data_IF_533888235156
#
_entry.id   IF_533888235156
#
_cell.length_a   1.000
_cell.length_b   1.000
_cell.length_c   1.000
_cell.angle_alpha   90.00
_cell.angle_beta   90.00
_cell.angle_gamma   90.00
#
_symmetry.space_group_name_H-M   'P 1'
#
loop_
_entity.id
_entity.type
_entity.pdbx_description
1 polymer ?
#
# COMPACT_ATOMS: atom_id res chain seq x y z
N UNK A 1 24.17 7.63 9.10
CA UNK A 1 24.29 6.42 9.01
C UNK A 1 24.11 6.12 7.40
N UNK A 2 24.32 4.89 7.30
CA UNK A 2 24.19 4.04 5.91
C UNK A 2 23.01 3.30 5.96
N UNK A 3 21.60 3.70 5.29
CA UNK A 3 20.36 3.22 5.78
C UNK A 3 20.32 2.19 4.25
N UNK A 4 20.62 0.89 4.97
CA UNK A 4 19.52 0.19 3.94
C UNK A 4 18.13 -0.28 3.64
N UNK A 5 17.36 0.51 2.51
CA UNK A 5 15.81 0.53 2.27
C UNK A 5 15.23 -0.69 1.71
N UNK A 6 14.19 -1.67 2.14
CA UNK A 6 14.40 -2.88 1.07
C UNK A 6 12.52 -2.67 1.01
N UNK A 7 11.64 -2.60 -0.33
CA UNK A 7 10.52 -2.65 -0.10
C UNK A 7 10.64 -3.64 -1.18
N UNK A 8 9.36 -4.52 -1.72
CA UNK A 8 8.41 -4.86 -2.51
C UNK A 8 6.79 -4.91 -2.21
N UNK A 9 6.54 -4.91 -3.26
CA UNK A 9 4.97 -4.49 -3.73
C UNK A 9 4.48 -3.38 -4.56
N UNK A 10 3.63 -3.04 -4.61
CA UNK A 10 3.21 -2.40 -5.64
C UNK A 10 3.38 -0.99 -5.76
N UNK A 11 3.59 0.26 -6.34
CA UNK A 11 3.25 1.32 -5.93
C UNK A 11 3.13 1.82 -4.69
N UNK A 12 1.62 1.72 -3.86
CA UNK A 12 1.20 1.50 -2.85
C UNK A 12 2.62 1.53 -1.53
N UNK A 13 3.32 0.26 -2.02
CA UNK A 13 4.68 -0.10 -0.85
C UNK A 13 6.17 0.78 -1.39
N UNK A 14 6.18 0.59 -2.47
CA UNK A 14 7.32 1.60 -3.11
C UNK A 14 7.18 3.60 -2.34
N UNK A 15 6.26 4.19 -2.78
CA UNK A 15 6.04 5.43 -2.81
C UNK A 15 6.80 5.80 -1.19
N UNK A 16 5.82 5.21 -0.32
CA UNK A 16 6.36 5.64 1.08
C UNK A 16 7.95 5.38 1.43
N UNK A 17 8.29 4.36 0.91
CA UNK A 17 9.45 3.84 1.07
C UNK A 17 10.75 5.29 0.70
N UNK A 18 10.59 5.82 -0.88
CA UNK A 18 10.94 6.67 -1.42
C UNK A 18 10.91 7.83 -1.06
N UNK A 19 9.85 8.15 -0.12
CA UNK A 19 9.35 9.35 0.82
C UNK A 19 10.19 9.44 1.78
N UNK A 20 10.56 8.10 2.70
CA UNK A 20 11.38 7.91 3.81
C UNK A 20 13.16 7.80 3.42
N UNK A 21 13.52 7.73 2.36
CA UNK A 21 14.35 7.48 1.62
C UNK A 21 14.66 9.41 1.04
N UNK A 22 14.41 10.20 1.12
CA UNK A 22 14.29 11.34 0.22
C UNK A 22 14.90 11.99 1.52
N UNK A 23 13.52 11.93 2.40
CA UNK A 23 13.97 12.51 4.03
C UNK A 23 15.09 12.44 4.50
N UNK A 24 15.27 11.07 5.02
CA UNK A 24 16.32 10.66 5.42
C UNK A 24 17.55 11.44 4.87
N UNK A 25 17.92 11.32 3.38
CA UNK A 25 18.67 11.84 2.67
C UNK A 25 19.21 12.97 3.19
N UNK A 26 18.12 14.27 3.04
CA UNK A 26 17.97 15.40 3.39
C UNK A 26 18.35 15.72 4.51
N UNK A 27 18.37 14.45 5.67
CA UNK A 27 19.35 15.08 6.89
C UNK A 27 20.54 14.14 7.33
N UNK A 28 21.02 13.98 5.97
CA UNK A 28 22.74 13.88 5.73
C UNK A 28 22.79 12.35 5.64
N UNK A 29 22.01 11.68 6.40
CA UNK A 29 21.91 10.31 5.57
C UNK A 29 22.40 9.64 4.70
N UNK A 30 23.35 8.82 4.34
CA UNK A 30 23.41 8.10 3.03
C UNK A 30 22.50 6.90 2.97
N UNK A 31 21.55 6.76 1.93
CA UNK A 31 20.72 6.09 1.53
C UNK A 31 20.74 5.26 0.29
N UNK A 32 20.00 3.70 0.47
CA UNK A 32 19.95 2.83 -0.62
C UNK A 32 19.01 2.71 -0.59
N UNK A 33 17.69 3.05 -1.59
CA UNK A 33 16.69 2.17 -2.10
C UNK A 33 16.53 1.40 -2.69
N UNK A 34 16.30 -0.24 -2.38
CA UNK A 34 16.12 -1.53 -3.36
C UNK A 34 14.93 -1.36 -3.40
N UNK A 35 14.10 -2.04 -4.80
CA UNK A 35 12.71 -1.82 -5.14
C UNK A 35 12.58 -2.69 -6.37
N UNK A 36 11.38 -3.43 -6.64
CA UNK A 36 10.83 -4.03 -7.86
C UNK A 36 11.34 -3.28 -8.85
N UNK A 37 11.13 -4.19 -9.53
CA UNK A 37 11.78 -3.88 -10.82
C UNK A 37 10.81 -3.19 -11.91
N UNK A 38 9.54 -3.24 -12.02
CA UNK A 38 8.48 -2.56 -12.39
C UNK A 38 7.64 -1.40 -11.81
N UNK A 39 8.88 -0.91 -10.59
CA UNK A 39 8.35 0.57 -9.98
C UNK A 39 9.53 1.70 -10.39
N UNK A 40 8.71 2.66 -10.57
CA UNK A 40 9.28 3.96 -10.85
C UNK A 40 10.41 4.51 -10.33
N UNK A 41 11.56 4.36 -10.62
CA UNK A 41 13.27 4.75 -9.76
C UNK A 41 12.40 6.35 -9.29
N UNK A 42 13.03 6.44 -7.80
CA UNK A 42 12.66 7.85 -7.55
C UNK A 42 14.06 8.96 -7.98
N UNK A 43 13.75 9.84 -8.07
CA UNK A 43 14.68 11.05 -8.53
C UNK A 43 15.41 11.39 -7.25
N UNK A 44 17.10 11.68 -7.11
CA UNK A 44 17.28 12.10 -5.85
C UNK A 44 17.71 11.45 -4.97
N UNK A 45 17.51 9.84 -5.24
CA UNK A 45 17.86 9.12 -4.55
C UNK A 45 18.84 7.88 -4.37
N UNK A 46 19.91 7.11 -4.57
CA UNK A 46 20.74 6.16 -5.01
C UNK A 46 19.19 5.01 -4.88
N UNK A 47 19.69 4.09 -5.70
CA UNK A 47 18.03 3.05 -5.88
C UNK A 47 19.09 2.22 -6.91
N UNK A 48 18.67 0.36 -6.55
CA UNK A 48 18.31 -0.55 -6.87
C UNK A 48 17.53 -1.84 -7.40
N UNK A 49 17.74 -2.52 -7.96
CA UNK A 49 16.58 -3.66 -8.51
C UNK A 49 16.48 -4.76 -7.59
N UNK A 50 15.58 -5.62 -7.34
CA UNK A 50 15.21 -6.63 -6.53
C UNK A 50 14.92 -7.96 -7.60
N UNK A 51 14.82 -7.95 -8.64
CA UNK A 51 14.70 -8.76 -9.54
C UNK A 51 13.25 -9.57 -9.32
N UNK A 52 12.11 -8.03 -8.75
CA UNK A 52 10.99 -8.19 -8.72
C UNK A 52 10.02 -7.72 -9.95
N UNK A 53 9.16 -8.61 -10.76
CA UNK A 53 8.09 -8.12 -11.53
C UNK A 53 7.02 -8.21 -10.78
N UNK A 54 6.16 -7.29 -9.54
CA UNK A 54 4.89 -7.05 -9.30
C UNK A 54 3.87 -7.52 -10.14
N UNK A 55 3.90 -6.78 -11.35
CA UNK A 55 2.63 -6.90 -12.07
C UNK A 55 2.37 -8.51 -12.81
N UNK A 56 3.80 -9.65 -13.25
CA UNK A 56 3.72 -10.62 -13.37
C UNK A 56 3.02 -11.63 -12.20
N UNK A 57 3.82 -11.24 -10.92
CA UNK A 57 2.95 -12.01 -9.83
C UNK A 57 1.44 -11.64 -9.56
N UNK A 58 0.86 -10.18 -9.50
CA UNK A 58 -0.52 -10.29 -9.55
C UNK A 58 -1.18 -10.67 -11.06
N UNK A 59 -0.89 -10.75 -11.99
CA UNK A 59 -1.29 -11.14 -13.37
C UNK A 59 -2.26 -12.27 -12.75
N UNK A 60 -3.24 -12.00 -13.36
CA UNK A 60 -4.60 -13.29 -13.09
C UNK A 60 -4.11 -14.55 -12.98
N UNK A 61 -4.13 -15.40 -12.37
CA UNK A 61 -3.78 -16.48 -12.12
C UNK A 61 -5.41 -17.33 -12.41
N UNK A 62 -5.69 -18.06 -13.33
CA UNK A 62 -7.00 -18.68 -13.63
C UNK A 62 -8.02 -19.07 -12.50
N UNK A 63 -8.76 -18.90 -12.16
CA UNK A 63 -9.66 -19.44 -11.37
C UNK A 63 -9.60 -20.71 -10.60
N UNK A 64 -9.08 -21.93 -11.20
CA UNK A 64 -9.24 -23.59 -10.88
C UNK A 64 -7.63 -23.54 -9.72
N UNK A 65 -8.18 -24.28 -8.95
CA UNK A 65 -6.62 -25.02 -7.93
C UNK A 65 -5.40 -25.22 -8.87
N UNK A 66 -5.75 -25.51 -9.79
CA UNK A 66 -4.27 -26.19 -10.52
C UNK A 66 -3.94 -24.64 -11.28
N UNK A 67 -4.90 -23.94 -11.72
CA UNK A 67 -3.91 -22.80 -12.06
C UNK A 67 -3.56 -21.83 -11.29
N UNK A 68 -4.04 -21.71 -9.75
CA UNK A 68 -3.39 -21.37 -8.83
C UNK A 68 -2.11 -21.75 -8.34
N UNK A 69 -1.94 -23.11 -8.20
CA UNK A 69 -0.77 -24.09 -7.79
C UNK A 69 0.22 -23.97 -9.20
N UNK A 70 -0.31 -23.94 -10.25
CA UNK A 70 1.13 -23.37 -11.47
C UNK A 70 1.12 -22.13 -11.20
N UNK A 71 0.21 -21.31 -11.23
CA UNK A 71 1.11 -19.38 -11.10
C UNK A 71 1.64 -19.76 -9.66
N UNK A 72 1.51 -20.49 -9.19
CA UNK A 72 2.56 -19.96 -7.47
C UNK A 72 3.79 -21.04 -7.83
N UNK A 73 3.98 -21.83 -8.85
CA UNK A 73 5.29 -22.46 -8.92
C UNK A 73 5.93 -22.08 -10.48
N UNK A 74 5.39 -21.42 -11.07
CA UNK A 74 5.60 -21.10 -12.34
C UNK A 74 6.29 -19.73 -12.14
N UNK A 75 5.98 -18.67 -11.35
CA UNK A 75 5.86 -17.32 -11.22
C UNK A 75 5.79 -17.04 -10.09
N UNK A 76 5.62 -16.70 -8.83
CA UNK A 76 5.49 -16.09 -7.49
C UNK A 76 6.98 -17.15 -6.71
N UNK A 77 6.89 -18.06 -6.99
CA UNK A 77 8.28 -18.46 -6.19
C UNK A 77 9.72 -18.89 -6.40
N UNK A 78 9.61 -18.54 -8.41
CA UNK A 78 10.91 -18.01 -8.82
C UNK A 78 11.11 -16.57 -8.42
N UNK A 79 9.98 -15.81 -9.07
CA UNK A 79 10.53 -14.48 -8.16
C UNK A 79 10.58 -13.93 -7.09
N UNK A 80 10.29 -14.72 -6.20
CA UNK A 80 10.63 -14.24 -4.83
C UNK A 80 11.99 -14.80 -4.10
N UNK A 81 12.12 -16.28 -4.72
CA UNK A 81 13.59 -16.60 -4.76
C UNK A 81 14.68 -15.62 -5.28
N UNK A 82 14.83 -14.85 -6.52
CA UNK A 82 15.21 -13.77 -7.29
C UNK A 82 15.36 -12.63 -6.01
N UNK A 83 14.82 -12.63 -5.93
CA UNK A 83 14.39 -10.90 -4.90
C UNK A 83 14.90 -11.44 -3.45
N UNK A 84 15.20 -13.04 -2.98
CA UNK A 84 15.55 -13.02 -1.27
C UNK A 84 17.08 -13.10 -2.16
N UNK A 85 17.68 -13.62 -3.10
CA UNK A 85 18.90 -13.41 -3.30
C UNK A 85 19.69 -12.22 -3.43
N UNK A 86 18.71 -11.78 -3.95
CA UNK A 86 18.93 -10.02 -4.72
C UNK A 86 19.03 -8.95 -3.75
N UNK A 87 17.92 -8.56 -2.64
CA UNK A 87 18.12 -8.49 -1.24
C UNK A 87 19.09 -8.90 -0.38
N UNK A 88 20.08 -9.82 -0.03
CA UNK A 88 20.88 -10.39 0.24
C UNK A 88 21.91 -9.22 0.09
N UNK A 89 22.56 -9.52 -1.61
CA UNK A 89 23.81 -9.47 -2.54
C UNK A 89 23.58 -7.65 -2.37
N UNK A 90 22.97 -6.84 -2.53
CA UNK A 90 22.47 -5.63 -2.04
C UNK A 90 22.73 -5.05 -1.48
N UNK A 91 22.28 -5.62 0.05
CA UNK A 91 22.49 -5.09 1.17
C UNK A 91 23.92 -5.76 1.75
N UNK A 92 24.49 -6.48 1.32
CA UNK A 92 26.10 -7.14 2.19
C UNK A 92 26.85 -6.07 1.00
N UNK A 93 26.76 -5.84 -0.30
CA UNK A 93 27.26 -4.86 -1.57
C UNK A 93 27.13 -3.15 -0.82
N UNK A 94 26.36 -3.02 0.01
CA UNK A 94 25.76 -1.93 0.47
C UNK A 94 27.01 -1.03 2.15
N UNK A 95 26.63 -2.66 2.81
CA UNK A 95 27.54 -2.62 3.93
C UNK A 95 26.67 -1.63 4.92
N UNK A 96 25.57 -1.82 4.83
CA UNK A 96 24.55 -0.91 5.95
C UNK A 96 24.51 -0.81 7.39
N UNK A 97 24.37 0.49 8.35
CA UNK A 97 24.57 0.76 9.51
C UNK A 97 23.52 0.17 10.31
N UNK A 98 22.12 0.05 8.95
CA UNK A 98 20.73 0.04 9.80
C UNK A 98 20.03 -0.80 8.26
N UNK A 99 19.56 -1.90 8.48
CA UNK A 99 18.45 -2.35 7.76
C UNK A 99 16.97 -2.14 8.10
N UNK A 100 16.20 -1.50 6.88
CA UNK A 100 14.70 -0.68 6.90
C UNK A 100 13.97 -1.97 5.73
N UNK A 101 13.10 -3.04 6.26
CA UNK A 101 12.68 -3.30 5.03
C UNK A 101 11.15 -3.75 5.27
N UNK A 102 10.38 -3.63 4.06
CA UNK A 102 9.24 -4.23 4.45
C UNK A 102 8.68 -5.86 4.64
N UNK A 103 7.79 -6.18 5.45
CA UNK A 103 7.57 -7.78 5.62
C UNK A 103 7.84 -8.64 4.61
N UNK A 104 7.62 -8.36 2.97
CA UNK A 104 7.51 -9.48 1.94
C UNK A 104 9.61 -9.22 1.53
N UNK A 105 10.15 -8.95 2.30
CA UNK A 105 11.83 -9.23 2.28
C UNK A 105 12.38 -10.06 3.00
N UNK A 106 11.59 -11.15 3.20
CA UNK A 106 12.06 -12.28 3.62
C UNK A 106 13.77 -12.48 4.23
N UNK A 107 14.44 -12.04 3.35
CA UNK A 107 16.09 -12.41 3.31
C UNK A 107 16.56 -11.55 4.71
N UNK A 108 15.59 -10.51 4.71
CA UNK A 108 16.20 -9.13 5.02
C UNK A 108 16.63 -9.33 6.79
N UNK A 109 15.41 -10.28 7.87
CA UNK A 109 16.13 -10.22 9.21
C UNK A 109 17.46 -11.29 8.80
N UNK A 110 17.46 -12.07 8.00
CA UNK A 110 18.93 -12.93 7.74
C UNK A 110 20.43 -12.66 7.52
N UNK A 111 20.09 -11.28 6.62
CA UNK A 111 21.07 -10.69 6.42
C UNK A 111 21.55 -9.75 7.21
N UNK A 112 20.74 -8.95 7.82
CA UNK A 112 21.17 -8.24 9.00
C UNK A 112 21.51 -8.80 10.51
N UNK A 113 21.22 -9.82 11.15
CA UNK A 113 21.62 -10.58 11.76
C UNK A 113 23.35 -11.03 11.31
N UNK A 114 23.70 -11.63 10.30
CA UNK A 114 24.88 -11.92 9.86
C UNK A 114 25.79 -11.04 9.56
N UNK A 115 25.52 -9.41 9.07
CA UNK A 115 26.13 -8.35 9.19
C UNK A 115 26.05 -7.74 10.66
N UNK A 116 25.64 -8.52 11.77
CA UNK A 116 25.60 -7.87 13.11
C UNK A 116 24.91 -6.63 13.01
N UNK A 117 24.05 -6.11 11.99
CA UNK A 117 23.81 -4.65 12.21
C UNK A 117 21.83 -4.44 12.98
N UNK A 118 21.20 -3.55 13.16
CA UNK A 118 20.16 -3.54 13.91
C UNK A 118 18.97 -3.23 13.04
N UNK A 119 18.13 -4.13 12.54
CA UNK A 119 16.79 -4.19 11.61
C UNK A 119 15.52 -3.33 12.21
N UNK A 120 14.96 -2.66 11.06
CA UNK A 120 13.47 -2.25 11.43
C UNK A 120 12.64 -2.73 10.41
N UNK A 121 11.63 -2.96 10.73
CA UNK A 121 10.32 -3.59 9.65
C UNK A 121 9.38 -2.29 9.91
N UNK A 122 8.94 -2.32 8.39
CA UNK A 122 7.71 -1.41 7.86
C UNK A 122 6.38 -1.80 7.89
N UNK A 123 5.53 -1.35 8.32
CA UNK A 123 4.23 -1.87 8.32
C UNK A 123 3.10 -0.92 7.34
N UNK A 124 2.39 -1.13 6.39
CA UNK A 124 1.29 -0.16 6.08
C UNK A 124 0.05 -0.74 5.83
N UNK A 125 -0.38 -1.98 7.23
CA UNK A 125 -1.21 -2.27 7.68
C UNK A 125 -0.65 -3.68 8.71
N UNK A 126 -1.67 -4.11 9.66
CA UNK A 126 -1.20 -4.60 10.70
C UNK A 126 -0.80 -6.51 10.08
N UNK A 127 -0.06 -7.06 9.54
CA UNK A 127 -0.13 -7.60 8.71
C UNK A 127 1.06 -8.76 9.69
N UNK A 128 2.19 -8.40 10.16
CA UNK A 128 3.44 -9.09 11.18
C UNK A 128 2.80 -8.73 12.71
N UNK A 129 2.76 -7.45 12.94
CA UNK A 129 2.34 -7.00 14.66
C UNK A 129 1.18 -7.29 14.82
N UNK A 130 1.19 -8.38 15.50
CA UNK A 130 0.09 -9.13 15.82
C UNK A 130 -0.66 -8.66 17.12
N UNK A 131 -1.76 -8.72 17.41
CA UNK A 131 -2.75 -7.99 18.06
C UNK A 131 -4.05 -8.78 18.56
N UNK A 132 -4.59 -8.00 19.97
CA UNK A 132 -5.67 -9.30 20.39
C UNK A 132 -6.75 -8.08 19.92
N UNK A 133 -7.06 -6.99 19.55
CA UNK A 133 -7.16 -5.49 19.21
C UNK A 133 -7.80 -5.88 17.77
N UNK A 134 -6.90 -6.45 17.22
CA UNK A 134 -7.38 -6.35 15.35
C UNK A 134 -6.97 -7.44 14.89
N UNK A 135 -7.73 -8.29 13.71
CA UNK A 135 -7.47 -8.94 12.99
C UNK A 135 -5.77 -8.66 11.95
N UNK A 136 -5.53 -9.74 11.71
CA UNK A 136 -4.73 -9.11 10.64
C UNK A 136 -4.91 -8.93 9.27
N UNK A 137 -4.69 -7.94 8.45
CA UNK A 137 -4.63 -7.23 7.68
C UNK A 137 -5.21 -8.06 6.30
N UNK A 138 -4.56 -8.64 6.01
CA UNK A 138 -4.48 -9.74 4.62
C UNK A 138 -4.80 -11.33 4.83
N UNK A 139 -5.64 -10.97 6.29
CA UNK A 139 -6.27 -12.73 6.63
C UNK A 139 -7.65 -13.40 5.40
N UNK A 140 -8.49 -13.50 5.96
CA UNK A 140 -10.24 -13.98 5.22
C UNK A 140 -11.06 -13.64 6.48
N UNK A 141 -10.20 -13.29 7.36
CA UNK A 141 -11.49 -12.05 8.66
C UNK A 141 -10.89 -11.13 8.84
N UNK A 142 -10.16 -10.10 7.90
CA UNK A 142 -9.68 -8.93 7.87
C UNK A 142 -10.47 -7.94 8.51
N UNK A 143 -11.77 -8.30 8.27
CA UNK A 143 -12.88 -7.21 8.30
C UNK A 143 -13.75 -7.88 9.73
N UNK A 144 -13.53 -8.83 10.13
CA UNK A 144 -14.15 -9.20 11.32
C UNK A 144 -13.19 -9.12 12.93
N UNK A 145 -13.77 -8.97 13.39
CA UNK A 145 -13.50 -8.72 15.04
C UNK A 145 -14.00 -10.05 15.81
N UNK A 146 -12.82 -11.00 15.69
CA UNK A 146 -12.69 -12.34 16.99
C UNK A 146 -12.56 -12.20 18.18
N UNK A 147 -12.53 -10.81 18.85
CA UNK A 147 -11.89 -10.65 20.10
C UNK A 147 -10.54 -11.08 20.51
N UNK A 148 -10.29 -11.57 21.51
CA UNK A 148 -9.08 -12.10 21.90
C UNK A 148 -8.41 -13.10 20.51
N UNK A 149 -8.98 -14.10 19.84
CA UNK A 149 -8.85 -14.82 19.20
C UNK A 149 -8.55 -13.77 17.59
N UNK A 150 -8.02 -12.54 17.79
CA UNK A 150 -7.48 -11.96 16.67
C UNK A 150 -6.24 -11.91 16.28
N UNK A 151 -5.11 -12.75 17.62
CA UNK A 151 -3.73 -12.83 17.27
C UNK A 151 -3.78 -13.99 16.26
N UNK A 152 -4.76 -15.16 16.22
CA UNK A 152 -4.43 -16.96 16.00
C UNK A 152 -4.31 -15.99 13.89
N UNK A 153 -5.42 -15.06 13.85
CA UNK A 153 -5.49 -14.81 12.25
C UNK A 153 -3.55 -14.65 11.76
N UNK A 154 -2.91 -13.82 12.86
CA UNK A 154 -1.48 -13.29 12.39
C UNK A 154 -0.57 -15.07 11.92
N UNK A 155 -1.39 -16.11 12.01
CA UNK A 155 -0.58 -17.33 11.56
C UNK A 155 -0.72 -17.04 10.51
N UNK A 156 -1.62 -17.00 9.75
CA UNK A 156 -1.55 -17.04 7.77
C UNK A 156 -0.86 -16.31 7.47
N UNK A 157 -0.38 -15.11 7.09
CA UNK A 157 0.73 -14.51 7.19
C UNK A 157 2.51 -15.26 7.25
N UNK A 158 2.36 -15.36 8.58
CA UNK A 158 3.64 -16.51 8.86
C UNK A 158 3.46 -17.89 8.34
N UNK A 159 2.85 -18.22 8.48
CA UNK A 159 2.76 -19.95 7.44
C UNK A 159 2.81 -19.47 6.08
N UNK A 160 2.50 -18.12 5.53
CA UNK A 160 2.72 -18.28 3.71
C UNK A 160 4.20 -17.60 4.12
N UNK A 161 4.93 -17.22 4.69
CA UNK A 161 6.35 -16.57 4.49
C UNK A 161 7.03 -18.07 4.95
N UNK A 162 6.91 -18.60 5.61
CA UNK A 162 7.77 -20.24 5.75
C UNK A 162 7.46 -21.22 4.90
N UNK A 163 6.72 -20.91 4.15
CA UNK A 163 6.84 -21.28 2.50
C UNK A 163 8.47 -21.28 1.89
N UNK A 164 8.70 -20.67 2.17
CA UNK A 164 10.42 -19.70 1.78
C UNK A 164 11.40 -19.95 2.67
N UNK A 165 10.93 -20.39 3.61
CA UNK A 165 12.43 -20.41 4.82
C UNK A 165 13.57 -21.05 4.03
N UNK A 166 13.41 -22.53 3.08
CA UNK A 166 14.38 -23.15 2.45
C UNK A 166 15.01 -22.67 1.15
N UNK A 167 14.46 -21.36 0.87
CA UNK A 167 15.14 -20.26 0.29
C UNK A 167 15.41 -18.89 0.02
N UNK A 168 15.19 -18.74 1.91
CA UNK A 168 16.35 -18.09 2.82
C UNK A 168 17.70 -18.61 3.02
N UNK A 169 17.32 -19.98 3.43
CA UNK A 169 18.48 -20.68 3.62
C UNK A 169 19.43 -21.04 2.51
N UNK A 170 19.13 -21.53 1.74
CA UNK A 170 20.26 -21.39 0.28
C UNK A 170 21.03 -19.43 0.16
N UNK A 171 19.74 -18.60 -0.15
CA UNK A 171 20.53 -17.20 -0.25
C UNK A 171 21.38 -17.15 1.14
N UNK A 172 21.55 -17.65 1.90
CA UNK A 172 23.06 -17.63 2.78
C UNK A 172 24.02 -17.86 2.23
N UNK A 173 24.34 -18.62 0.59
CA UNK A 173 25.51 -18.98 0.83
C UNK A 173 26.21 -17.56 -0.36
N UNK A 174 25.25 -16.31 -0.42
CA UNK A 174 25.53 -15.13 -0.86
C UNK A 174 26.40 -14.00 0.26
N UNK A 175 26.13 -14.74 1.41
CA UNK A 175 26.75 -13.97 2.89
C UNK A 175 28.58 -14.11 2.98
N UNK A 176 29.14 -12.82 3.44
CA UNK A 176 30.37 -13.20 3.32
C UNK A 176 31.26 -14.24 3.87
N UNK A 177 32.24 -15.28 3.87
CA UNK A 177 32.48 -16.01 4.49
C UNK A 177 31.62 -17.21 5.19
N UNK A 178 30.58 -17.47 4.34
CA UNK A 178 29.59 -18.79 4.75
C UNK A 178 29.13 -18.67 6.07
N UNK A 179 28.97 -17.21 6.71
CA UNK A 179 28.30 -17.14 7.89
C UNK A 179 26.75 -17.78 7.75
N UNK A 180 26.58 -18.87 8.76
CA UNK A 180 25.06 -19.32 9.07
C UNK A 180 24.50 -18.34 9.76
N UNK A 181 23.70 -17.78 9.85
CA UNK A 181 22.84 -17.34 10.65
C UNK A 181 22.74 -17.57 11.72
N UNK A 182 22.89 -17.13 12.91
CA UNK A 182 22.09 -17.20 14.04
C UNK A 182 20.79 -17.44 14.41
N UNK A 183 20.33 -17.60 15.38
CA UNK A 183 18.91 -17.17 15.57
C UNK A 183 18.16 -15.73 15.19
N UNK A 184 17.25 -15.66 14.88
CA UNK A 184 16.83 -13.99 14.11
C UNK A 184 16.71 -13.71 15.52
N UNK A 185 16.86 -12.50 15.41
CA UNK A 185 17.19 -11.90 16.51
C UNK A 185 15.67 -10.75 16.36
N UNK A 186 15.14 -10.22 17.52
CA UNK A 186 14.11 -9.20 16.98
C UNK A 186 14.08 -8.12 16.57
N UNK A 187 13.64 -7.70 15.46
CA UNK A 187 13.00 -6.36 15.22
C UNK A 187 13.69 -5.21 16.34
N UNK A 188 14.91 -4.56 16.18
CA UNK A 188 15.18 -3.60 16.62
C UNK A 188 13.61 -2.01 17.20
N UNK A 189 13.32 -2.09 16.20
CA UNK A 189 11.72 -1.15 15.85
C UNK A 189 10.73 -1.73 14.86
N UNK A 190 9.37 -1.60 15.04
CA UNK A 190 8.45 -1.08 14.12
C UNK A 190 7.65 -0.39 13.47
N UNK A 191 7.85 0.35 12.68
CA UNK A 191 7.21 1.72 11.99
C UNK A 191 6.17 1.26 11.29
N UNK A 192 4.88 1.52 11.84
CA UNK A 192 4.10 1.48 11.18
C UNK A 192 3.29 2.65 10.90
N UNK A 193 3.53 2.84 9.54
CA UNK A 193 3.30 3.63 8.25
C UNK A 193 2.20 4.04 8.25
N UNK A 194 0.99 4.33 9.38
CA UNK A 194 -0.63 4.39 9.24
C UNK A 194 -0.76 5.89 10.42
N UNK A 195 -2.16 6.30 9.85
CA UNK A 195 -2.36 7.51 10.76
C UNK A 195 -3.41 6.85 11.80
N UNK A 196 -3.28 7.40 13.18
CA UNK A 196 -3.92 6.66 14.10
C UNK A 196 -4.98 7.37 14.67
N UNK A 197 -5.30 8.04 13.33
CA UNK A 197 -6.99 8.28 13.27
C UNK A 197 -7.33 7.46 12.29
N UNK A 198 -6.77 7.11 11.33
CA UNK A 198 -7.56 5.27 10.56
C UNK A 198 -7.71 4.19 11.63
N UNK A 199 -6.28 4.19 12.22
CA UNK A 199 -6.51 2.40 12.78
C UNK A 199 -5.85 2.93 14.36
N UNK A 200 -6.64 3.76 15.79
CA UNK A 200 -6.32 3.72 16.93
C UNK A 200 -4.70 2.77 17.20
N UNK A 201 -3.88 3.21 17.91
CA UNK A 201 -2.90 2.28 18.31
C UNK A 201 -3.46 0.74 19.21
N UNK A 202 -3.61 0.13 19.27
CA UNK A 202 -3.71 -0.76 20.12
C UNK A 202 -2.93 -1.29 21.24
N UNK A 203 -3.62 -1.28 22.56
CA UNK A 203 -3.18 -1.12 23.72
C UNK A 203 -1.66 -2.42 23.93
N UNK A 204 -2.09 -3.39 22.94
CA UNK A 204 -1.59 -4.57 23.04
C UNK A 204 0.34 -4.55 22.70
N UNK A 205 0.12 -3.55 21.49
CA UNK A 205 1.10 -3.37 20.52
C UNK A 205 2.38 -2.90 21.58
N UNK A 206 3.54 -3.79 21.53
CA UNK A 206 4.86 -3.60 22.81
C UNK A 206 5.20 -1.82 21.96
N UNK A 207 6.35 -1.67 22.89
CA UNK A 207 6.57 0.06 23.05
C UNK A 207 7.70 0.27 21.57
N UNK A 208 8.55 -0.93 21.12
CA UNK A 208 9.19 -0.95 19.51
C UNK A 208 7.98 -1.20 18.82
N UNK A 209 6.83 -0.62 18.53
CA UNK A 209 6.14 -0.49 17.68
C UNK A 209 5.48 1.04 17.96
N UNK A 210 6.24 1.43 16.90
CA UNK A 210 6.38 3.72 16.29
C UNK A 210 4.86 3.56 15.44
N UNK A 211 3.98 3.74 15.92
CA UNK A 211 3.14 4.15 14.61
C UNK A 211 3.34 6.05 14.86
N UNK A 212 3.81 6.11 13.34
CA UNK A 212 4.45 7.60 12.61
C UNK A 212 3.59 8.26 11.93
N UNK A 213 2.46 7.58 11.29
CA UNK A 213 1.47 8.14 10.78
C UNK A 213 1.83 7.75 8.99
N UNK A 214 0.80 7.92 8.06
CA UNK A 214 1.48 7.62 6.84
C UNK A 214 2.43 8.32 6.11
N UNK A 215 3.20 7.64 5.39
CA UNK A 215 4.30 8.95 4.78
C UNK A 215 3.97 9.27 3.02
N UNK A 216 3.77 10.07 3.19
CA UNK A 216 3.87 10.89 1.79
C UNK A 216 4.91 11.94 0.95
N UNK A 217 5.45 11.85 0.28
CA UNK A 217 6.32 12.81 -0.19
C UNK A 217 5.88 14.31 0.05
N UNK A 218 6.86 15.34 0.14
CA UNK A 218 5.98 16.90 -0.49
C UNK A 218 5.78 16.89 -1.10
N UNK A 219 4.20 17.49 -1.36
CA UNK A 219 3.26 18.29 -2.36
C UNK A 219 4.25 18.67 -3.69
N UNK A 220 4.11 18.13 -4.68
CA UNK A 220 4.61 18.63 -5.86
C UNK A 220 4.70 20.04 -5.95
N UNK A 221 5.58 20.83 -6.25
CA UNK A 221 5.13 22.02 -6.99
C UNK A 221 4.85 22.34 -8.32
N UNK A 222 4.72 21.45 -8.94
CA UNK A 222 4.02 21.77 -10.23
C UNK A 222 2.90 22.03 -10.52
N UNK A 223 2.41 22.30 -11.52
CA UNK A 223 0.73 22.73 -11.73
C UNK A 223 0.08 21.62 -12.41
N UNK A 224 -1.20 20.88 -11.91
CA UNK A 224 -1.81 19.71 -12.70
C UNK A 224 -1.27 19.86 -14.09
N UNK A 225 -1.96 19.04 -14.84
CA UNK A 225 -2.10 18.79 -16.37
C UNK A 225 -3.23 19.80 -16.71
N UNK A 226 -3.22 20.44 -17.60
CA UNK A 226 -4.21 21.94 -18.22
C UNK A 226 -5.47 21.38 -18.48
N UNK A 227 -5.24 20.45 -19.03
CA UNK A 227 -6.48 19.36 -19.21
C UNK A 227 -7.54 19.15 -17.99
N UNK A 228 -6.41 18.86 -17.07
CA UNK A 228 -7.12 17.85 -15.59
C UNK A 228 -7.37 19.44 -15.03
N UNK A 229 -6.80 20.34 -14.95
CA UNK A 229 -6.96 21.07 -13.61
C UNK A 229 -8.46 22.02 -14.71
N UNK A 230 -8.65 22.02 -16.10
CA UNK A 230 -9.92 22.72 -16.62
C UNK A 230 -11.00 21.72 -16.31
N UNK A 231 -11.07 20.34 -16.17
CA UNK A 231 -11.52 19.49 -15.97
C UNK A 231 -12.40 19.60 -13.84
N UNK A 232 -11.10 19.95 -13.42
CA UNK A 232 -11.50 19.93 -12.03
C UNK A 232 -11.97 21.26 -11.83
N UNK A 233 -11.93 22.34 -12.21
CA UNK A 233 -12.70 23.73 -12.07
C UNK A 233 -13.80 23.95 -12.64
N UNK A 234 -14.13 22.34 -13.75
CA UNK A 234 -15.79 22.54 -14.35
C UNK A 234 -16.81 22.48 -13.53
N UNK A 235 -17.16 21.59 -11.88
CA UNK A 235 -17.93 21.36 -11.19
C UNK A 235 -17.28 19.94 -10.17
N UNK A 236 -18.61 19.95 -9.98
CA UNK A 236 -18.42 18.39 -8.63
C UNK A 236 -17.33 17.65 -9.25
N UNK A 237 -16.83 16.56 -9.25
CA UNK A 237 -16.57 15.34 -9.12
C UNK A 237 -15.98 14.34 -8.34
N UNK A 238 -16.18 12.98 -9.00
CA UNK A 238 -15.56 11.80 -8.68
C UNK A 238 -14.15 11.49 -8.93
N UNK A 239 -13.39 10.69 -8.26
CA UNK A 239 -12.22 10.30 -8.40
C UNK A 239 -12.50 8.87 -8.35
N UNK A 240 -12.12 8.32 -9.96
CA UNK A 240 -11.92 6.62 -10.01
C UNK A 240 -10.74 6.33 -10.12
N UNK A 241 -9.96 5.55 -9.07
CA UNK A 241 -8.69 4.63 -9.08
C UNK A 241 -9.17 3.64 -8.60
N UNK A 242 -8.44 2.87 -9.01
CA UNK A 242 -8.12 0.93 -8.89
C UNK A 242 -6.62 0.36 -8.92
N UNK A 243 -5.55 1.70 -8.94
CA UNK A 243 -4.47 1.53 -9.27
C UNK A 243 -3.64 0.52 -9.93
N UNK A 244 -3.17 -0.58 -9.43
CA UNK A 244 -2.14 -1.86 -9.97
C UNK A 244 -3.32 -2.76 -10.62
N UNK A 245 -4.32 -2.65 -9.65
CA UNK A 245 -5.55 -4.30 -10.07
C UNK A 245 -6.28 -4.18 -10.86
N UNK A 246 -5.69 -4.85 -11.87
CA UNK A 246 -6.20 -5.31 -13.24
C UNK A 246 -7.03 -6.60 -13.12
N UNK A 247 -7.62 -6.87 -12.57
CA UNK A 247 -8.60 -7.82 -12.63
C UNK A 247 -10.09 -8.43 -12.72
N UNK A 248 -10.47 -8.90 -13.18
CA UNK A 248 -11.74 -9.15 -13.81
C UNK A 248 -12.24 -7.71 -14.67
N UNK A 249 -13.46 -7.55 -15.25
CA UNK A 249 -14.07 -6.47 -16.13
C UNK A 249 -13.87 -4.97 -15.80
N UNK A 250 -12.98 -4.46 -16.42
CA UNK A 250 -12.73 -2.90 -16.36
C UNK A 250 -13.32 -2.41 -16.72
N UNK A 251 -13.81 -2.66 -17.88
CA UNK A 251 -15.10 -1.89 -18.88
C UNK A 251 -16.73 -1.85 -18.16
N UNK A 252 -16.89 -3.00 -17.39
CA UNK A 252 -18.23 -2.78 -16.38
C UNK A 252 -17.76 -2.34 -15.63
N UNK A 253 -16.63 -1.96 -15.10
CA UNK A 253 -16.52 -1.01 -13.79
C UNK A 253 -16.46 0.00 -13.79
N UNK A 254 -15.99 0.19 -15.07
CA UNK A 254 -15.99 1.93 -15.71
C UNK A 254 -17.12 2.40 -16.30
N UNK A 255 -18.40 1.68 -16.77
CA UNK A 255 -19.22 1.86 -16.99
C UNK A 255 -20.29 2.35 -15.57
N UNK A 256 -20.14 1.17 -14.68
CA UNK A 256 -20.83 1.08 -13.08
C UNK A 256 -20.69 2.62 -12.76
N UNK A 257 -19.81 3.39 -12.36
CA UNK A 257 -19.52 4.19 -12.41
C UNK A 257 -19.90 5.51 -12.30
N UNK A 258 -19.51 5.15 -13.61
CA UNK A 258 -19.81 6.41 -14.41
C UNK A 258 -21.10 6.84 -14.46
N UNK A 259 -21.90 5.82 -14.55
CA UNK A 259 -23.60 5.41 -14.62
C UNK A 259 -24.03 5.87 -13.18
N UNK A 260 -23.68 5.62 -11.66
CA UNK A 260 -23.76 5.93 -10.96
C UNK A 260 -23.18 7.51 -10.29
N UNK A 261 -22.28 8.22 -10.95
CA UNK A 261 -21.85 9.49 -10.47
C UNK A 261 -22.86 10.51 -11.49
N UNK A 262 -23.33 9.92 -12.61
CA UNK A 262 -24.30 10.69 -13.78
C UNK A 262 -25.73 11.04 -12.70
N UNK A 263 -26.19 9.52 -11.92
CA UNK A 263 -27.45 9.71 -11.31
C UNK A 263 -27.40 10.85 -10.27
N UNK A 264 -25.86 10.97 -9.66
CA UNK A 264 -25.87 12.01 -8.31
C UNK A 264 -25.17 13.55 -9.32
N UNK A 265 -25.60 13.36 -10.74
CA UNK A 265 -24.87 15.26 -11.33
C UNK A 265 -23.32 15.14 -10.91
N UNK A 266 -22.94 13.99 -10.98
CA UNK A 266 -21.73 14.34 -10.54
C UNK A 266 -20.54 13.73 -11.62
N UNK A 267 -19.75 14.43 -12.13
CA UNK A 267 -18.39 14.37 -13.14
C UNK A 267 -17.63 13.56 -12.39
N UNK A 268 -16.77 12.65 -13.86
CA UNK A 268 -15.91 11.61 -13.29
C UNK A 268 -14.30 11.57 -13.50
N UNK A 269 -13.43 11.93 -13.01
CA UNK A 269 -11.94 11.53 -13.21
C UNK A 269 -11.44 10.37 -12.74
N UNK A 270 -11.41 9.19 -14.58
CA UNK A 270 -11.18 8.20 -14.13
C UNK A 270 -9.38 8.01 -14.20
N UNK A 271 -8.47 7.65 -13.13
CA UNK A 271 -7.50 7.14 -13.44
C UNK A 271 -6.91 5.67 -13.29
N UNK A 272 -6.86 5.50 -14.76
CA UNK A 272 -6.79 3.85 -15.20
C UNK A 272 -5.35 3.26 -14.83
N UNK A 273 -4.31 3.92 -14.58
CA UNK A 273 -3.64 2.72 -13.40
C UNK A 273 -2.66 2.35 -14.57
N UNK A 274 -2.92 0.67 -14.10
CA UNK A 274 -2.33 -0.49 -14.75
C UNK A 274 -3.45 -1.45 -15.00
N UNK A 275 -4.24 -0.44 -16.06
CA UNK A 275 -6.04 -1.10 -16.42
C UNK A 275 -6.71 -1.76 -15.09
N UNK A 276 -6.84 -1.37 -14.50
CA UNK A 276 -7.96 -1.46 -12.79
C UNK A 276 -9.41 -0.78 -13.70
N UNK A 277 -9.57 -0.02 -14.31
CA UNK A 277 -10.55 0.66 -15.13
C UNK A 277 -10.22 0.89 -16.75
N UNK A 278 -11.51 0.85 -17.14
CA UNK A 278 -11.41 0.91 -18.81
C UNK A 278 -12.99 1.76 -18.86
N UNK A 279 -13.06 2.45 -19.62
CA UNK A 279 -14.07 3.08 -20.56
C UNK A 279 -14.67 2.33 -21.70
N UNK A 280 -15.99 2.03 -22.09
CA UNK A 280 -16.66 2.05 -22.91
C UNK A 280 -16.98 2.94 -23.64
N UNK A 281 -17.04 3.49 -24.60
CA UNK A 281 -17.47 4.52 -26.04
C UNK A 281 -19.04 4.90 -25.50
N UNK A 282 -19.83 4.03 -24.77
CA UNK A 282 -20.89 4.87 -24.42
C UNK A 282 -21.11 5.79 -23.20
N UNK A 283 -19.66 5.10 -22.37
CA UNK A 283 -19.83 6.54 -21.06
C UNK A 283 -19.02 7.39 -21.78
N UNK A 284 -18.92 7.79 -22.66
CA UNK A 284 -17.40 9.33 -23.23
C UNK A 284 -18.72 10.33 -23.19
N UNK A 285 -18.27 11.36 -22.50
CA UNK A 285 -18.73 12.60 -22.62
C UNK A 285 -18.30 13.92 -21.64
N UNK A 286 -18.86 15.09 -22.11
CA UNK A 286 -17.78 16.15 -21.53
C UNK A 286 -17.75 16.44 -20.04
N UNK A 287 -18.07 15.12 -19.30
CA UNK A 287 -18.66 14.86 -17.95
C UNK A 287 -17.68 13.57 -16.95
N UNK A 288 -17.07 13.31 -18.11
CA UNK A 288 -15.80 12.47 -17.72
C UNK A 288 -14.62 12.46 -18.54
N UNK A 289 -13.51 12.40 -17.40
CA UNK A 289 -11.97 12.56 -18.26
C UNK A 289 -11.34 11.56 -17.69
N UNK A 290 -10.95 11.01 -18.68
CA UNK A 290 -9.90 9.67 -18.29
C UNK A 290 -8.39 9.89 -18.94
N UNK A 291 -7.45 9.57 -17.17
CA UNK A 291 -6.40 9.87 -17.62
C UNK A 291 -5.47 8.80 -17.35
N UNK A 292 -3.93 8.35 -17.13
CA UNK A 292 -3.39 7.02 -16.83
C UNK A 292 -3.22 7.47 -15.30
N UNK A 293 -2.58 8.97 -15.09
CA UNK A 293 -2.39 8.94 -13.94
C UNK A 293 -2.58 10.53 -13.56
N UNK A 294 -2.69 10.64 -12.20
CA UNK A 294 -2.52 12.07 -12.06
C UNK A 294 -1.86 12.21 -10.49
N UNK A 295 -0.95 13.01 -10.01
CA UNK A 295 -0.90 13.43 -8.39
C UNK A 295 -2.33 13.19 -7.21
N UNK A 296 -2.30 12.60 -6.48
CA UNK A 296 -3.68 12.36 -5.52
C UNK A 296 -3.80 14.19 -5.00
N UNK A 297 -2.59 14.73 -4.82
CA UNK A 297 -2.45 15.71 -4.25
C UNK A 297 -3.06 16.99 -5.03
N UNK A 298 -3.20 17.09 -6.20
CA UNK A 298 -3.89 17.62 -7.32
C UNK A 298 -5.39 17.36 -7.41
N UNK A 299 -5.85 16.31 -7.46
CA UNK A 299 -7.44 15.95 -7.76
C UNK A 299 -7.85 15.43 -6.66
N UNK A 300 -7.46 15.01 -5.56
CA UNK A 300 -8.30 14.66 -4.69
C UNK A 300 -9.10 16.19 -3.69
N UNK A 301 -7.96 17.12 -3.31
CA UNK A 301 -8.67 18.39 -2.94
C UNK A 301 -9.59 18.82 -4.15
N UNK A 302 -10.94 19.06 -3.09
CA UNK A 302 -12.01 19.35 -4.04
C UNK A 302 -12.95 18.38 -4.44
N UNK A 303 -12.39 16.97 -4.52
CA UNK A 303 -13.47 15.88 -4.99
C UNK A 303 -14.60 15.97 -4.29
N UNK A 304 -15.68 15.41 -4.63
CA UNK A 304 -17.21 15.60 -3.92
C UNK A 304 -16.55 13.97 -3.20
N UNK A 305 -16.11 12.96 -4.17
CA UNK A 305 -15.83 11.79 -3.28
C UNK A 305 -14.47 10.93 -4.29
N UNK A 306 -14.31 9.96 -3.78
CA UNK A 306 -13.07 9.04 -4.50
C UNK A 306 -13.66 7.79 -4.66
N UNK A 307 -13.70 6.54 -5.30
CA UNK A 307 -14.31 5.42 -5.73
C UNK A 307 -12.89 5.01 -5.81
N UNK A 308 -12.33 3.31 -4.93
CA UNK A 308 -10.90 3.11 -5.31
C UNK A 308 -10.73 1.37 -4.39
N UNK A 309 -10.05 1.07 -4.79
CA UNK A 309 -9.73 -0.32 -4.41
C UNK A 309 -9.82 -0.92 -2.93
N UNK A 310 -9.36 0.62 -1.96
CA UNK A 310 -9.02 0.41 -0.76
C UNK A 310 -7.53 -0.09 -0.53
N UNK A 311 -6.51 -0.10 -1.48
CA UNK A 311 -5.28 -0.21 -0.95
C UNK A 311 -4.83 0.65 0.42
N UNK A 312 -3.47 0.62 1.16
CA UNK A 312 -3.23 1.32 2.27
C UNK A 312 -2.61 2.80 1.86
N UNK A 313 -2.02 2.85 0.65
CA UNK A 313 -1.42 4.47 0.44
C UNK A 313 -2.73 5.51 -0.19
N UNK A 314 -3.81 4.83 -1.11
CA UNK A 314 -5.20 5.04 -1.89
C UNK A 314 -5.71 5.42 -0.56
N UNK A 315 -6.43 4.66 0.57
CA UNK A 315 -6.79 4.89 1.56
C UNK A 315 -6.92 6.08 2.66
N UNK A 316 -5.17 6.06 2.65
CA UNK A 316 -4.58 7.39 3.66
C UNK A 316 -4.92 8.42 2.89
N UNK A 317 -4.20 8.70 1.32
CA UNK A 317 -4.51 9.70 0.56
C UNK A 317 -6.38 10.34 0.35
N UNK A 318 -7.05 9.42 0.13
CA UNK A 318 -8.33 10.17 0.34
C UNK A 318 -8.85 10.63 1.43
N UNK A 319 -8.72 9.72 2.38
CA UNK A 319 -9.12 10.62 3.77
C UNK A 319 -8.22 11.26 4.22
N UNK A 320 -6.63 11.70 4.13
CA UNK A 320 -6.41 12.77 4.31
C UNK A 320 -6.52 14.01 3.89
N UNK A 321 -7.08 13.95 2.69
CA UNK A 321 -7.32 15.06 1.75
C UNK A 321 -8.86 15.27 1.60
N UNK A 322 -9.63 14.97 2.65
CA UNK A 322 -10.56 15.00 3.44
C UNK A 322 -12.10 14.74 2.84
N UNK A 323 -11.70 13.38 2.03
CA UNK A 323 -12.71 13.11 0.54
C UNK A 323 -13.13 11.90 1.06
N UNK A 324 -14.52 11.94 1.09
CA UNK A 324 -15.29 10.64 1.60
C UNK A 324 -15.29 9.39 0.51
N UNK A 325 -15.46 8.18 0.88
CA UNK A 325 -14.60 7.47 -0.07
C UNK A 325 -16.33 6.43 0.11
N UNK A 326 -15.89 5.72 -1.72
CA UNK A 326 -16.56 4.27 -2.08
C UNK A 326 -15.38 3.68 -1.80
N UNK A 327 -15.11 2.40 -1.44
CA UNK A 327 -14.65 1.23 -1.68
C UNK A 327 -15.15 -0.20 -1.96
N UNK A 328 -14.04 -0.25 -3.28
CA UNK A 328 -14.28 -1.66 -3.74
C UNK A 328 -13.13 -2.66 -3.45
N UNK A 329 -13.11 -3.03 -2.97
CA UNK A 329 -12.02 -4.37 -2.38
C UNK A 329 -11.56 -5.13 -3.06
N UNK A 330 -11.13 -5.71 -3.92
CA UNK A 330 -10.40 -6.72 -4.34
C UNK A 330 -9.58 -8.18 -3.71
N UNK A 331 -8.40 -7.40 -2.79
CA UNK A 331 -7.66 -8.75 -2.33
C UNK A 331 -6.66 -7.71 -0.99
N UNK A 332 -5.91 -8.87 -0.66
CA UNK A 332 -4.42 -8.44 0.58
C UNK A 332 -5.38 -7.37 1.74
N UNK A 333 -4.88 -6.22 1.91
CA UNK A 333 -5.18 -5.28 2.90
C UNK A 333 -6.49 -4.84 2.61
N UNK A 334 -6.82 -4.36 1.49
CA UNK A 334 -8.17 -3.87 0.52
C UNK A 334 -9.41 -3.66 1.43
N UNK A 335 -9.63 -5.36 2.06
CA UNK A 335 -10.75 -5.44 2.80
C UNK A 335 -10.93 -4.61 3.94
N UNK A 336 -9.44 -4.70 4.97
CA UNK A 336 -9.40 -4.36 6.09
C UNK A 336 -9.98 -2.61 6.21
N UNK A 337 -9.01 -2.03 5.34
CA UNK A 337 -9.08 -0.82 5.09
C UNK A 337 -9.79 -0.17 4.75
N UNK A 338 -10.73 -0.56 3.76
CA UNK A 338 -12.49 -0.87 3.37
C UNK A 338 -13.26 -0.31 5.05
N UNK A 339 -12.68 -1.67 5.83
CA UNK A 339 -13.45 -1.53 6.77
C UNK A 339 -13.24 -0.77 8.11
N UNK A 340 -12.38 -0.08 8.08
CA UNK A 340 -11.58 1.12 9.03
C UNK A 340 -12.17 1.85 8.57
N UNK A 341 -12.04 2.42 6.88
CA UNK A 341 -12.75 3.68 6.32
C UNK A 341 -14.39 3.88 7.21
N UNK A 342 -14.96 3.07 7.08
CA UNK A 342 -16.15 2.99 7.20
C UNK A 342 -16.65 2.95 8.73
N UNK A 343 -15.92 2.23 8.93
CA UNK A 343 -15.93 2.30 10.95
C UNK A 343 -15.25 3.77 11.55
N UNK A 344 -14.25 4.29 11.11
CA UNK A 344 -14.52 5.68 11.35
C UNK A 344 -15.51 6.69 10.33
N UNK A 345 -16.51 6.42 9.95
CA UNK A 345 -17.14 7.63 9.04
C UNK A 345 -16.66 8.06 8.02
N UNK A 346 -15.40 7.76 7.27
CA UNK A 346 -15.29 8.43 6.24
C UNK A 346 -15.52 7.70 4.51
N UNK A 347 -16.39 6.77 4.95
CA UNK A 347 -16.71 6.03 3.46
C UNK A 347 -18.12 5.44 3.95
N UNK A 348 -18.91 4.66 2.61
CA UNK A 348 -19.51 3.82 2.94
C UNK A 348 -19.19 2.58 3.03
N UNK A 349 -20.45 2.04 3.47
CA UNK A 349 -20.06 0.40 3.50
C UNK A 349 -18.96 0.10 2.26
N UNK A 350 -18.08 -0.90 2.70
CA UNK A 350 -17.29 -1.79 1.16
C UNK A 350 -18.25 -2.41 0.50
N UNK A 351 -17.95 -1.83 -1.17
CA UNK A 351 -18.81 -2.88 -1.86
C UNK A 351 -18.07 -4.48 -2.31
N UNK A 352 -18.02 -5.84 -1.67
CA UNK A 352 -17.47 -6.27 -2.22
C UNK A 352 -17.78 -6.79 -4.32
N UNK A 353 -16.29 -7.16 -4.64
CA UNK A 353 -16.48 -7.20 -5.85
C UNK A 353 -17.61 -8.22 -6.83
N UNK A 354 -18.07 -8.82 -6.23
CA UNK A 354 -18.89 -9.58 -7.06
C UNK A 354 -20.10 -9.26 -6.30
N UNK A 355 -20.60 -8.02 -5.60
CA UNK A 355 -21.73 -7.65 -6.20
C UNK A 355 -21.89 -5.88 -6.42
N UNK A 356 -20.39 -5.60 -7.18
CA UNK A 356 -20.53 -4.13 -8.28
C UNK A 356 -21.59 -4.31 -8.70
N UNK A 357 -22.06 -3.14 -8.68
CA UNK A 357 -23.54 -2.77 -9.70
C UNK A 357 -23.71 -1.45 -9.67
N UNK A 358 -24.15 -0.77 -10.45
CA UNK A 358 -24.42 0.82 -10.62
C UNK A 358 -25.31 0.64 -9.65
N UNK A 359 -26.37 0.39 -9.49
CA UNK A 359 -27.34 0.55 -8.16
C UNK A 359 -26.68 0.36 -6.48
N UNK A 360 -25.80 -0.54 -6.87
CA UNK A 360 -25.43 -0.61 -5.83
C UNK A 360 -24.18 0.52 -5.30
N UNK A 361 -23.35 1.12 -6.53
CA UNK A 361 -22.08 2.35 -6.84
C UNK A 361 -23.56 3.52 -6.39
N UNK A 362 -25.07 3.98 -6.95
CA UNK A 362 -25.82 4.95 -6.70
C UNK A 362 -25.94 5.18 -4.83
N UNK A 363 -26.42 3.99 -4.04
CA UNK A 363 -26.61 4.02 -3.21
C UNK A 363 -25.24 4.29 -2.36
N UNK A 364 -24.18 3.41 -2.42
CA UNK A 364 -22.51 4.07 -1.70
C UNK A 364 -22.36 5.51 -2.04
N UNK A 365 -22.50 5.95 -3.28
CA UNK A 365 -21.96 7.38 -3.82
C UNK A 365 -22.90 7.92 -2.58
N UNK A 366 -24.49 7.90 -2.68
CA UNK A 366 -25.60 8.66 -2.00
C UNK A 366 -24.75 9.00 -0.18
N UNK A 367 -24.37 7.72 0.54
CA UNK A 367 -24.38 6.93 1.91
C UNK A 367 -22.76 7.58 1.78
N UNK A 368 -21.78 8.30 1.10
CA UNK A 368 -20.63 8.80 0.79
C UNK A 368 -20.58 10.19 1.05
N UNK A 369 -21.44 10.63 0.18
CA UNK A 369 -21.44 12.01 0.27
C UNK A 369 -22.06 12.70 1.58
N UNK A 370 -23.17 11.66 2.41
CA UNK A 370 -23.43 12.10 3.36
C UNK A 370 -22.34 12.57 4.74
N UNK A 371 -20.97 11.79 4.25
CA UNK A 371 -19.89 11.99 5.31
C UNK A 371 -19.08 12.82 5.00
N UNK A 372 -19.10 13.35 4.27
CA UNK A 372 -18.18 14.64 4.39
C UNK A 372 -17.61 15.84 5.00
N UNK A 373 -18.93 16.14 5.88
CA UNK A 373 -18.20 16.47 7.27
C UNK A 373 -17.20 15.83 7.52
N UNK A 374 -17.65 14.59 8.33
CA UNK A 374 -16.64 13.91 9.09
C UNK A 374 -15.56 13.28 8.43
N UNK A 375 -15.61 13.19 7.17
CA UNK A 375 -14.03 13.20 6.15
C UNK A 375 -12.93 13.99 6.33
N UNK A 376 -14.16 15.46 6.19
CA UNK A 376 -13.18 16.65 6.27
C UNK A 376 -12.08 17.10 7.50
N UNK A 377 -13.55 16.54 8.67
CA UNK A 377 -12.68 16.67 10.11
C UNK A 377 -11.22 15.68 10.40
N UNK A 378 -11.66 14.24 9.87
CA UNK A 378 -10.72 13.14 9.99
C UNK A 378 -9.19 13.71 9.06
N UNK A 379 -9.63 14.24 7.76
CA UNK A 379 -8.56 14.72 7.09
C UNK A 379 -7.78 15.72 7.62
N UNK A 380 -8.34 16.95 8.32
CA UNK A 380 -8.19 17.50 9.07
C UNK A 380 -7.11 17.36 10.33
N UNK A 381 -7.58 16.56 11.09
CA UNK A 381 -6.53 15.56 12.19
C UNK A 381 -5.23 15.18 11.33
N UNK A 382 -5.46 14.25 10.55
CA UNK A 382 -4.53 13.22 9.45
C UNK A 382 -3.25 14.07 8.89
N UNK A 383 -3.36 15.28 8.59
CA UNK A 383 -2.88 16.23 7.97
C UNK A 383 -1.71 17.07 9.27
N UNK A 384 -1.83 16.59 10.51
CA UNK A 384 -1.10 17.06 11.51
C UNK A 384 -0.06 15.59 11.81
N UNK A 385 -0.40 14.89 11.02
CA UNK A 385 0.30 13.53 11.34
C UNK A 385 2.12 13.73 11.19
N UNK A 386 3.46 13.15 11.58
CA UNK A 386 4.66 13.62 11.42
C UNK A 386 5.12 12.57 9.91
N UNK A 387 4.45 11.93 9.77
CA UNK A 387 4.84 10.82 8.98
C UNK A 387 6.17 10.41 8.92
N UNK A 388 6.40 10.72 7.92
CA UNK A 388 8.36 10.22 7.24
C UNK A 388 9.13 11.24 8.54
N UNK A 389 8.69 12.50 8.70
CA UNK A 389 9.54 13.01 9.93
C UNK A 389 9.97 12.21 11.21
N UNK A 390 8.66 11.75 11.31
CA UNK A 390 8.75 10.79 12.60
C UNK A 390 9.73 9.19 12.51
N UNK A 391 8.93 8.72 11.54
CA UNK A 391 9.95 7.31 11.35
C UNK A 391 11.15 7.95 11.09
N UNK A 392 11.87 8.79 10.56
CA UNK A 392 13.31 9.15 10.37
C UNK A 392 13.68 9.44 12.02
N UNK A 393 13.44 10.18 12.66
CA UNK A 393 13.27 10.81 14.45
C UNK A 393 13.39 9.05 14.90
N UNK A 394 12.78 8.51 14.83
CA UNK A 394 12.82 6.97 15.30
C UNK A 394 13.99 6.13 14.89
N UNK A 395 14.35 6.22 13.47
CA UNK A 395 15.76 5.59 13.10
C UNK A 395 16.85 6.31 13.50
N UNK A 396 16.94 7.53 13.87
CA UNK A 396 17.91 8.38 14.37
C UNK A 396 18.43 7.73 16.04
N UNK A 397 17.13 7.37 16.76
CA UNK A 397 17.27 6.95 18.34
C UNK A 397 17.46 5.68 18.60
N UNK A 398 17.94 4.89 17.08
CA UNK A 398 18.03 3.28 17.21
C UNK A 398 19.70 2.79 17.86
#
# INVERSE_FOLDING_TARGET
MRLMLLTAGTRGDVEPFAALARHAASRGHEVRLALPDDAVAPAGVDWVRLDLDVQRILSPAGRTPWALAHHLRAEVRPAMRRTIVAAVRETVAFEPDLVVHHPLILSAPMVADALGVPRVVVEFAPVATASARLPAAGGPTATRDLGARNRSTYAVPRAIARLFDGDVARAAAELPGGRRPGFRSPSRATLMAVSPQLLPRPDDWPERVHQTGAWYEEASAASPDPVVADFLAAGPYVVASFGSMAKGDASARGRAIVTAARTHGLRVLVLTGWGGLALPAECDGPDVLVVRSAPFDHVLPGAALAVHHGGAGTSHAVARAGVPAVVVPFMADQPFWGAQLHRHGVAAAPIPLRRLSADALVQAIGDALSRRERATEVGGLMRRDRGVRQAVDVLESL
#
